data_IF_649109539604
#
_entry.id   IF_649109539604
#
_cell.length_a   1.000
_cell.length_b   1.000
_cell.length_c   1.000
_cell.angle_alpha   90.00
_cell.angle_beta   90.00
_cell.angle_gamma   90.00
#
_symmetry.space_group_name_H-M   'P 1'
#
loop_
_entity.id
_entity.type
_entity.pdbx_description
1 polymer ?
#
# COMPACT_ATOMS: atom_id res chain seq x y z
N UNK A 1 5.23 -9.06 -23.63
CA UNK A 1 4.94 -7.44 -23.34
C UNK A 1 3.57 -7.93 -22.25
N UNK A 2 3.98 -7.71 -21.22
CA UNK A 2 3.22 -7.31 -20.16
C UNK A 2 2.37 -5.85 -20.34
N UNK A 3 1.20 -5.90 -20.66
CA UNK A 3 0.27 -4.17 -20.46
C UNK A 3 -0.52 -4.41 -19.96
N UNK A 4 -0.02 -3.44 -18.44
CA UNK A 4 -0.91 -3.52 -17.14
C UNK A 4 -2.40 -2.50 -17.92
N UNK A 5 -3.36 -2.93 -17.59
CA UNK A 5 -4.37 -2.63 -17.53
C UNK A 5 -5.02 -1.08 -17.18
N UNK A 6 -3.56 -0.39 -16.51
CA UNK A 6 -4.25 0.86 -16.41
C UNK A 6 -3.59 2.07 -17.02
N UNK A 7 -3.22 1.41 -18.27
CA UNK A 7 -2.04 2.27 -19.08
C UNK A 7 -0.64 3.02 -18.49
N UNK A 8 -0.16 2.69 -17.59
CA UNK A 8 0.84 3.34 -17.01
C UNK A 8 2.03 2.24 -17.84
N UNK A 9 2.65 2.52 -18.71
CA UNK A 9 3.96 2.42 -19.46
C UNK A 9 4.83 1.92 -18.23
N UNK A 10 5.37 0.89 -18.00
CA UNK A 10 6.49 0.48 -17.22
C UNK A 10 7.58 1.09 -18.14
N UNK A 11 8.43 2.33 -17.49
CA UNK A 11 9.34 3.01 -18.74
C UNK A 11 10.35 1.95 -18.72
N UNK A 12 11.29 1.88 -19.42
CA UNK A 12 12.81 1.32 -19.59
C UNK A 12 13.73 1.94 -18.41
N UNK A 13 13.16 2.61 -17.71
CA UNK A 13 13.87 3.41 -16.71
C UNK A 13 13.69 2.53 -15.39
N UNK A 14 12.51 1.74 -14.96
CA UNK A 14 11.52 1.49 -13.94
C UNK A 14 12.64 -0.24 -14.05
N UNK A 15 12.84 -0.31 -14.89
CA UNK A 15 13.57 -2.13 -15.49
C UNK A 15 14.04 -2.32 -14.78
N UNK A 16 15.38 -0.90 -15.44
CA UNK A 16 16.98 -0.99 -15.01
C UNK A 16 17.12 -0.58 -14.03
N UNK A 17 15.87 0.01 -12.88
CA UNK A 17 16.12 0.58 -11.63
C UNK A 17 15.71 -1.34 -10.92
N UNK A 18 14.71 -1.56 -11.19
CA UNK A 18 14.52 -3.31 -10.45
C UNK A 18 15.54 -4.21 -10.68
N UNK A 19 16.34 -4.19 -11.87
CA UNK A 19 17.74 -4.69 -12.09
C UNK A 19 18.55 -4.60 -11.14
N UNK A 20 18.85 -3.44 -11.11
CA UNK A 20 19.62 -2.86 -9.92
C UNK A 20 19.81 -2.68 -8.51
N UNK A 21 18.52 -2.64 -8.21
CA UNK A 21 17.86 -3.38 -6.62
C UNK A 21 17.45 -4.88 -6.67
N UNK A 22 17.94 -5.31 -7.55
CA UNK A 22 18.05 -7.28 -7.78
C UNK A 22 19.36 -7.63 -7.12
N UNK A 23 20.14 -6.99 -7.99
CA UNK A 23 21.74 -7.25 -8.14
C UNK A 23 22.30 -6.40 -6.83
N UNK A 24 21.73 -5.38 -6.09
CA UNK A 24 22.48 -4.60 -5.03
C UNK A 24 21.52 -5.72 -3.57
N UNK A 25 20.47 -6.20 -3.89
CA UNK A 25 20.17 -7.69 -2.66
C UNK A 25 20.89 -8.91 -2.71
N UNK A 26 20.95 -9.35 -3.88
CA UNK A 26 21.53 -10.57 -4.32
C UNK A 26 23.26 -10.54 -3.67
N UNK A 27 23.84 -9.27 -3.57
CA UNK A 27 25.42 -8.91 -3.34
C UNK A 27 24.92 -8.30 -1.94
N UNK A 28 24.44 -7.98 -1.50
CA UNK A 28 24.31 -7.38 -0.37
C UNK A 28 25.26 -5.81 -0.33
N UNK A 29 24.62 -5.36 -1.13
CA UNK A 29 25.40 -3.87 -1.39
C UNK A 29 24.12 -3.11 -0.89
N UNK A 30 24.82 -1.43 -0.69
CA UNK A 30 24.00 -0.40 -0.55
C UNK A 30 23.46 -0.02 -1.87
N UNK A 31 22.30 0.34 -2.47
CA UNK A 31 21.88 1.40 -3.00
C UNK A 31 21.90 3.11 -2.54
N UNK A 32 22.27 3.75 -3.74
CA UNK A 32 22.11 5.34 -3.77
C UNK A 32 21.05 6.10 -4.62
N UNK A 33 20.03 6.69 -4.28
CA UNK A 33 19.17 7.36 -5.36
C UNK A 33 18.54 8.53 -4.80
N UNK A 34 18.10 9.65 -5.37
CA UNK A 34 17.17 10.60 -5.31
C UNK A 34 15.80 9.76 -5.54
N UNK A 35 14.88 10.93 -4.66
CA UNK A 35 13.25 10.61 -4.43
C UNK A 35 12.70 11.99 -5.12
N UNK A 36 11.85 11.49 -5.89
CA UNK A 36 10.88 13.04 -6.35
C UNK A 36 9.50 13.05 -6.40
N UNK A 37 8.97 13.93 -6.13
CA UNK A 37 7.22 13.79 -6.31
C UNK A 37 6.73 14.68 -7.58
N UNK A 38 5.83 14.86 -7.79
CA UNK A 38 5.25 15.69 -8.31
C UNK A 38 5.00 17.09 -8.52
N UNK A 39 4.47 18.11 -9.07
CA UNK A 39 3.45 19.03 -8.65
C UNK A 39 2.51 19.58 -9.70
N UNK A 40 1.58 20.51 -9.56
CA UNK A 40 0.84 20.34 -9.90
C UNK A 40 0.89 20.90 -11.14
N UNK A 41 1.72 20.94 -11.73
CA UNK A 41 2.20 21.00 -13.41
C UNK A 41 2.61 19.39 -13.95
N UNK A 42 2.96 18.73 -12.75
CA UNK A 42 3.45 17.21 -13.37
C UNK A 42 5.04 17.61 -13.75
N UNK A 43 5.79 18.56 -13.49
CA UNK A 43 7.32 18.24 -13.23
C UNK A 43 7.44 18.07 -11.82
N UNK A 44 8.81 16.83 -12.01
CA UNK A 44 9.69 15.97 -11.20
C UNK A 44 10.67 16.92 -10.47
N UNK A 45 9.94 17.22 -9.21
CA UNK A 45 11.06 17.97 -8.05
C UNK A 45 10.88 17.00 -7.13
N UNK A 46 12.68 17.20 -6.75
CA UNK A 46 13.23 16.44 -5.77
C UNK A 46 13.09 16.27 -4.78
N UNK A 47 12.69 15.68 -4.30
CA UNK A 47 12.76 15.66 -2.85
C UNK A 47 13.69 15.99 -1.81
N UNK A 48 13.48 17.11 -0.66
CA UNK A 48 14.44 17.22 0.19
C UNK A 48 15.81 17.98 -0.71
N UNK A 49 15.20 18.83 -1.35
CA UNK A 49 16.77 19.34 -1.83
C UNK A 49 17.65 18.25 -2.58
N UNK A 50 16.92 17.30 -3.75
CA UNK A 50 17.90 16.62 -3.87
C UNK A 50 18.74 15.63 -3.41
N UNK A 51 18.40 15.57 -1.89
CA UNK A 51 18.96 14.43 -0.96
C UNK A 51 19.24 13.08 -1.50
N UNK A 52 20.10 12.59 -1.13
CA UNK A 52 20.61 11.20 -1.97
C UNK A 52 20.56 10.24 -0.54
N UNK A 53 19.47 9.44 -0.85
CA UNK A 53 19.20 8.31 0.11
C UNK A 53 20.52 7.00 -0.20
N UNK A 54 20.59 6.32 0.89
CA UNK A 54 22.14 5.13 0.83
C UNK A 54 20.70 4.71 1.80
N UNK A 55 20.52 3.18 1.00
CA UNK A 55 19.61 2.42 1.47
C UNK A 55 20.28 0.96 1.42
N UNK A 56 20.28 0.35 2.22
CA UNK A 56 20.51 -1.45 2.38
C UNK A 56 19.09 -2.12 1.86
N UNK A 57 19.12 -2.47 0.58
CA UNK A 57 17.77 -3.05 0.25
C UNK A 57 17.49 -4.44 0.47
N UNK A 58 16.41 -4.87 1.18
CA UNK A 58 16.08 -6.30 1.40
C UNK A 58 15.05 -7.34 0.85
N UNK A 59 14.29 -5.82 -0.36
CA UNK A 59 13.33 -6.79 -0.95
C UNK A 59 12.49 -5.42 -2.17
N UNK A 60 12.06 -6.01 -3.21
CA UNK A 60 11.44 -5.16 -3.87
C UNK A 60 9.69 -5.97 -3.98
N UNK A 61 8.71 -5.18 -3.63
CA UNK A 61 8.03 -6.37 -3.64
C UNK A 61 6.60 -5.57 -4.45
N UNK A 62 5.81 -6.24 -5.37
CA UNK A 62 4.51 -5.22 -6.06
C UNK A 62 3.48 -5.65 -4.63
N UNK A 63 2.57 -3.98 -5.20
CA UNK A 63 1.77 -3.64 -4.62
C UNK A 63 0.90 -2.81 -4.66
N UNK A 64 0.01 -2.39 -4.80
CA UNK A 64 -1.63 -1.85 -5.13
C UNK A 64 -0.79 -1.20 -6.91
N UNK A 65 -0.32 -2.30 -7.77
CA UNK A 65 -0.19 -1.74 -8.79
C UNK A 65 1.14 -0.91 -8.90
N UNK A 66 2.18 -1.02 -8.32
CA UNK A 66 3.27 -0.64 -7.77
C UNK A 66 4.78 -1.13 -7.38
N UNK A 67 5.76 -0.95 -7.58
CA UNK A 67 7.00 -1.76 -7.07
C UNK A 67 7.71 -0.77 -6.07
N UNK A 68 7.91 -2.01 -5.20
CA UNK A 68 8.16 -0.87 -3.74
C UNK A 68 9.81 -1.59 -3.56
N UNK A 69 10.58 -0.51 -2.96
CA UNK A 69 11.97 -1.22 -2.86
C UNK A 69 11.39 -0.91 -0.80
N UNK A 70 12.30 -2.20 -0.18
CA UNK A 70 11.78 -2.50 1.00
C UNK A 70 13.46 -2.46 1.70
N UNK A 71 14.18 -1.38 2.63
CA UNK A 71 15.30 -1.55 2.90
C UNK A 71 15.37 -0.40 4.11
N UNK A 72 16.74 -0.64 4.64
CA UNK A 72 17.32 0.16 5.88
C UNK A 72 17.22 1.42 5.59
N UNK A 73 17.24 2.46 5.53
CA UNK A 73 17.54 3.80 5.49
C UNK A 73 17.97 4.71 6.47
N UNK A 74 19.35 4.97 5.85
CA UNK A 74 20.02 5.97 6.78
C UNK A 74 19.86 6.88 7.02
N UNK A 75 18.88 7.38 6.44
CA UNK A 75 18.16 9.10 6.47
C UNK A 75 17.34 8.70 7.94
N UNK A 76 16.46 7.70 7.54
CA UNK A 76 15.59 7.83 8.42
C UNK A 76 15.90 6.85 9.71
N UNK A 77 16.82 6.27 9.85
CA UNK A 77 17.36 5.60 11.10
C UNK A 77 16.42 3.96 11.44
N UNK A 78 16.14 3.46 10.22
CA UNK A 78 14.36 2.41 9.99
C UNK A 78 14.25 2.38 8.77
N UNK A 79 13.99 0.62 8.80
CA UNK A 79 13.59 0.22 7.56
C UNK A 79 12.08 1.13 7.26
N UNK A 80 12.36 1.94 5.72
CA UNK A 80 11.47 2.33 5.11
C UNK A 80 10.93 1.99 3.35
N UNK A 81 10.15 2.05 2.76
CA UNK A 81 9.44 1.85 1.96
C UNK A 81 9.59 2.89 0.91
N UNK A 82 10.52 2.53 -0.71
CA UNK A 82 10.33 3.82 -1.66
C UNK A 82 9.54 2.89 -2.79
N UNK A 83 9.13 4.00 -3.77
CA UNK A 83 8.07 3.48 -4.73
C UNK A 83 9.04 3.43 -5.90
N UNK A 84 9.32 2.87 -6.51
CA UNK A 84 10.82 2.29 -7.29
C UNK A 84 10.25 3.17 -8.64
N UNK A 85 9.32 3.62 -9.17
CA UNK A 85 8.94 4.33 -10.27
C UNK A 85 9.25 5.98 -9.54
N UNK A 86 9.49 6.27 -8.56
CA UNK A 86 9.93 7.83 -8.23
C UNK A 86 11.01 7.70 -7.61
N UNK A 87 12.40 7.17 -8.24
CA UNK A 87 13.50 6.87 -7.91
C UNK A 87 14.01 7.54 -8.95
N UNK A 88 15.27 8.21 -8.91
CA UNK A 88 16.04 8.66 -10.16
C UNK A 88 17.64 9.02 -9.45
N UNK A 89 18.34 9.03 -10.67
CA UNK A 89 19.83 8.73 -10.23
C UNK A 89 20.82 7.64 -9.50
N UNK A 90 19.92 6.50 -9.65
CA UNK A 90 20.00 5.19 -9.12
C UNK A 90 21.66 4.47 -9.43
N UNK A 91 22.32 4.47 -8.50
CA UNK A 91 23.45 3.86 -8.16
C UNK A 91 23.79 3.04 -6.99
N UNK A 92 24.57 1.85 -7.19
CA UNK A 92 25.31 0.76 -6.32
C UNK A 92 26.26 1.24 -5.73
N UNK A 93 26.28 1.13 -4.33
CA UNK A 93 27.30 1.86 -3.72
C UNK A 93 28.70 0.46 -3.82
N UNK A 94 29.60 1.05 -4.17
CA UNK A 94 30.70 0.27 -4.38
C UNK A 94 30.98 0.35 -2.56
N UNK A 95 31.11 0.60 -1.86
CA UNK A 95 31.15 0.60 -0.55
C UNK A 95 30.30 -0.81 0.43
N UNK A 96 31.05 -1.61 1.35
CA UNK A 96 30.72 -2.42 1.88
C UNK A 96 29.81 -2.18 3.06
N UNK A 97 28.95 -1.24 3.06
CA UNK A 97 28.02 -0.31 4.37
C UNK A 97 26.71 -1.19 4.63
N UNK A 98 26.32 -2.13 3.87
CA UNK A 98 25.43 -3.11 4.31
C UNK A 98 24.78 -3.70 5.59
N UNK A 99 23.60 -3.03 5.63
CA UNK A 99 23.22 -3.37 7.24
C UNK A 99 21.61 -3.83 7.12
N UNK A 100 21.64 -4.84 8.06
CA UNK A 100 20.35 -6.02 7.98
C UNK A 100 20.42 -5.96 9.66
N UNK A 101 19.41 -5.80 10.39
CA UNK A 101 18.98 -5.83 11.93
C UNK A 101 19.27 -7.81 11.72
N UNK A 102 19.41 -8.06 12.53
CA UNK A 102 19.71 -9.74 13.05
C UNK A 102 18.33 -10.76 12.71
N UNK A 103 17.37 -9.86 13.78
CA UNK A 103 15.78 -10.13 14.01
C UNK A 103 14.91 -9.91 12.81
N UNK A 104 15.63 -9.11 11.63
CA UNK A 104 14.61 -8.76 10.57
C UNK A 104 14.13 -9.92 9.73
N UNK A 105 12.64 -9.90 9.43
CA UNK A 105 11.64 -11.13 9.29
C UNK A 105 10.80 -10.35 7.99
N UNK A 106 11.34 -10.53 6.82
CA UNK A 106 10.71 -9.45 5.66
C UNK A 106 9.21 -10.35 5.96
N UNK A 107 9.05 -11.18 5.96
CA UNK A 107 7.38 -11.60 5.91
C UNK A 107 6.48 -11.26 7.52
N UNK A 108 6.99 -11.04 7.94
CA UNK A 108 6.62 -9.93 9.17
C UNK A 108 6.36 -8.73 9.55
N UNK A 109 7.47 -7.98 8.15
CA UNK A 109 7.24 -6.47 8.13
C UNK A 109 6.43 -6.51 7.03
N UNK A 110 6.15 -7.51 6.24
CA UNK A 110 5.16 -7.74 5.11
C UNK A 110 3.81 -7.61 5.50
N UNK A 111 3.46 -8.29 6.87
CA UNK A 111 2.64 -8.39 7.11
C UNK A 111 1.91 -7.37 8.33
N UNK A 112 2.78 -6.77 8.77
CA UNK A 112 2.14 -5.66 9.65
C UNK A 112 2.74 -4.43 9.03
N UNK A 113 3.26 -3.73 7.79
CA UNK A 113 3.72 -2.74 7.35
C UNK A 113 2.62 -2.92 5.84
N UNK A 114 3.07 -3.76 5.37
CA UNK A 114 2.27 -3.23 3.83
C UNK A 114 0.72 -3.86 4.18
N UNK A 115 0.08 -4.22 5.18
CA UNK A 115 -0.88 -4.08 5.04
C UNK A 115 -1.02 -2.15 5.94
N UNK A 116 -0.72 -1.62 5.17
CA UNK A 116 -0.36 -0.32 5.83
C UNK A 116 -1.48 0.76 6.29
N UNK A 117 -1.94 0.38 7.34
CA UNK A 117 -2.54 1.83 8.28
C UNK A 117 -2.29 1.30 9.76
N UNK A 118 -1.34 2.03 10.04
CA UNK A 118 -0.56 2.51 11.32
C UNK A 118 -2.05 2.51 12.73
N UNK A 119 -3.04 1.98 12.06
CA UNK A 119 -4.30 1.74 13.24
C UNK A 119 -4.46 0.22 13.90
N UNK A 120 -4.85 0.68 15.34
CA UNK A 120 -5.46 -0.35 15.64
C UNK A 120 -6.73 -1.03 15.01
N UNK A 121 -6.01 -2.49 15.06
CA UNK A 121 -7.32 -3.30 13.97
C UNK A 121 -8.85 -3.27 15.03
N UNK A 122 -9.91 -3.12 14.34
CA UNK A 122 -11.22 -2.92 14.53
C UNK A 122 -11.51 -4.21 13.93
N UNK A 123 -12.46 -5.13 14.84
CA UNK A 123 -13.50 -6.26 14.10
C UNK A 123 -14.79 -5.31 13.23
N UNK A 124 -14.96 -5.53 12.27
CA UNK A 124 -16.30 -5.04 11.21
C UNK A 124 -17.04 -6.03 11.13
N UNK A 125 -18.14 -6.31 11.41
CA UNK A 125 -19.30 -6.70 10.84
C UNK A 125 -19.89 -6.05 9.64
N UNK A 126 -19.62 -6.30 8.17
CA UNK A 126 -20.07 -6.14 6.87
C UNK A 126 -21.92 -6.78 6.63
N UNK A 127 -23.27 -6.31 6.68
CA UNK A 127 -23.57 -7.46 5.74
C UNK A 127 -24.13 -7.16 4.42
N UNK A 128 -23.60 -7.59 3.92
CA UNK A 128 -23.46 -8.32 2.27
C UNK A 128 -24.28 -8.69 1.44
N UNK A 129 -24.59 -8.02 0.25
CA UNK A 129 -25.50 -9.23 -0.82
C UNK A 129 -24.47 -10.27 -1.15
N UNK A 130 -25.15 -11.06 -1.43
CA UNK A 130 -24.62 -12.48 -1.92
C UNK A 130 -23.71 -12.25 -3.17
N UNK A 131 -24.20 -11.66 -4.11
CA UNK A 131 -23.44 -11.38 -5.44
C UNK A 131 -22.13 -10.68 -5.48
N UNK A 132 -21.53 -10.37 -3.81
CA UNK A 132 -20.44 -9.73 -3.59
C UNK A 132 -19.24 -10.90 -2.82
N UNK A 133 -19.95 -12.18 -2.75
CA UNK A 133 -18.82 -12.53 -2.13
C UNK A 133 -18.03 -12.39 -2.44
N UNK A 134 -17.22 -12.90 -3.92
CA UNK A 134 -15.88 -12.91 -4.42
C UNK A 134 -15.60 -11.24 -4.43
N UNK A 135 -15.89 -9.99 -4.62
CA UNK A 135 -15.10 -8.68 -3.73
C UNK A 135 -14.97 -9.06 -1.90
N UNK A 136 -15.62 -9.58 -1.74
CA UNK A 136 -15.04 -9.80 -0.11
C UNK A 136 -13.80 -10.57 -0.29
N UNK A 137 -13.84 -11.85 -0.91
CA UNK A 137 -13.00 -12.74 -0.80
C UNK A 137 -11.58 -12.34 -1.45
N UNK A 138 -11.80 -11.59 -2.47
CA UNK A 138 -10.73 -10.73 -3.06
C UNK A 138 -9.82 -9.40 -2.15
N UNK A 139 -10.46 -9.11 -2.00
CA UNK A 139 -10.28 -7.86 -0.61
C UNK A 139 -9.73 -7.90 0.66
N UNK A 140 -10.09 -9.19 1.37
CA UNK A 140 -9.98 -9.69 2.96
C UNK A 140 -9.18 -10.76 3.04
N UNK A 141 -9.47 -11.51 1.66
CA UNK A 141 -9.03 -13.06 1.93
C UNK A 141 -10.02 -14.05 2.32
N UNK A 142 -9.32 -15.35 2.16
CA UNK A 142 -10.56 -16.45 1.83
C UNK A 142 -11.02 -16.74 3.67
N UNK A 143 -9.85 -16.19 4.45
CA UNK A 143 -9.80 -16.80 6.08
C UNK A 143 -10.34 -16.07 7.06
N UNK A 144 -11.50 -15.25 6.55
CA UNK A 144 -12.65 -14.15 6.97
C UNK A 144 -13.85 -15.27 7.83
N UNK A 145 -13.82 -15.04 8.64
CA UNK A 145 -15.35 -15.34 9.07
C UNK A 145 -16.79 -14.71 8.55
N UNK A 146 -17.50 -15.86 8.15
CA UNK A 146 -18.77 -15.14 7.13
C UNK A 146 -19.83 -16.31 8.27
N UNK A 147 -21.11 -15.35 8.39
CA UNK A 147 -22.39 -16.09 8.77
C UNK A 147 -23.73 -15.93 7.96
N UNK A 148 -24.44 -17.00 7.61
CA UNK A 148 -26.32 -16.69 6.92
C UNK A 148 -26.60 -15.35 8.13
N UNK A 149 -27.23 -14.46 6.81
CA UNK A 149 -28.14 -13.52 7.24
C UNK A 149 -29.43 -13.82 6.66
N UNK A 150 -30.05 -12.97 6.18
CA UNK A 150 -31.57 -12.81 5.66
C UNK A 150 -31.18 -13.26 4.12
N UNK A 151 -31.92 -13.62 3.07
CA UNK A 151 -32.42 -14.15 2.19
C UNK A 151 -31.42 -13.25 1.02
N UNK A 152 -30.69 -13.56 0.49
CA UNK A 152 -29.84 -12.93 -0.63
C UNK A 152 -28.75 -12.23 0.29
N UNK A 153 -28.33 -12.38 1.35
CA UNK A 153 -27.07 -11.65 2.06
C UNK A 153 -26.87 -12.35 2.75
N UNK A 154 -25.54 -12.28 3.47
CA UNK A 154 -24.47 -13.17 4.78
C UNK A 154 -23.80 -11.86 5.15
N UNK A 155 -23.40 -11.90 6.40
CA UNK A 155 -22.39 -10.87 7.14
C UNK A 155 -20.89 -11.75 6.57
N UNK A 156 -19.73 -10.76 6.63
CA UNK A 156 -18.50 -10.98 6.31
C UNK A 156 -17.86 -10.33 8.14
N UNK A 157 -17.50 -10.75 9.15
CA UNK A 157 -16.22 -10.29 9.83
C UNK A 157 -15.07 -10.24 9.71
N UNK A 158 -14.79 -8.74 9.74
CA UNK A 158 -13.42 -8.69 9.25
C UNK A 158 -12.43 -7.77 10.18
N UNK A 159 -11.64 -8.22 10.00
CA UNK A 159 -10.27 -7.23 11.03
C UNK A 159 -9.72 -6.39 10.24
N UNK A 160 -10.08 -5.12 10.63
CA UNK A 160 -9.04 -4.15 9.43
C UNK A 160 -9.11 -2.54 10.60
N UNK A 161 -7.97 -1.72 10.01
CA UNK A 161 -8.20 -0.61 10.29
C UNK A 161 -9.19 0.27 9.73
N UNK A 162 -10.12 1.14 10.55
CA UNK A 162 -10.71 2.25 9.57
C UNK A 162 -10.49 3.26 9.43
N UNK A 163 -10.05 3.48 8.42
CA UNK A 163 -9.54 4.41 7.02
C UNK A 163 -9.82 4.77 6.21
N UNK A 164 -9.84 6.02 5.74
CA UNK A 164 -10.48 6.45 4.24
C UNK A 164 -10.78 5.82 3.35
N UNK A 165 -9.38 4.82 3.27
CA UNK A 165 -9.60 3.99 1.89
C UNK A 165 -10.61 2.47 2.30
N UNK A 166 -10.48 2.52 3.08
CA UNK A 166 -11.44 1.06 3.97
C UNK A 166 -12.92 2.12 3.42
N UNK A 167 -13.75 3.00 3.92
CA UNK A 167 -14.53 3.83 3.39
C UNK A 167 -14.69 3.80 1.99
N UNK A 168 -14.07 4.00 1.11
CA UNK A 168 -13.88 4.27 -0.07
C UNK A 168 -14.65 3.18 -0.56
N UNK A 169 -13.41 2.04 -0.40
CA UNK A 169 -14.01 0.63 -1.05
C UNK A 169 -15.67 0.15 -0.17
N UNK A 170 -16.64 0.61 0.64
CA UNK A 170 -17.38 0.18 1.26
C UNK A 170 -18.69 1.08 -0.10
N UNK A 171 -18.01 2.70 -0.07
CA UNK A 171 -18.73 3.43 -0.91
C UNK A 171 -19.00 2.64 -2.64
N UNK A 172 -17.97 1.96 -3.43
CA UNK A 172 -18.20 1.29 -4.44
C UNK A 172 -18.89 0.63 -5.09
N UNK A 173 -20.12 0.17 -3.97
CA UNK A 173 -20.91 -1.01 -3.50
C UNK A 173 -22.67 -0.75 -3.61
N UNK A 174 -22.43 0.98 -3.66
CA UNK A 174 -24.01 1.55 -3.50
C UNK A 174 -25.32 1.59 -2.40
N UNK A 175 -24.00 0.76 -1.03
CA UNK A 175 -25.18 0.39 -0.23
C UNK A 175 -25.67 -1.26 -0.54
N UNK A 176 -24.82 -1.98 -1.50
CA UNK A 176 -25.42 -3.58 -1.17
C UNK A 176 -24.12 -4.27 -0.23
N UNK A 177 -23.12 -3.38 0.41
CA UNK A 177 -22.44 -4.00 1.24
C UNK A 177 -22.23 -2.20 2.26
N UNK A 178 -23.10 -2.97 3.93
CA UNK A 178 -23.26 -2.19 5.09
C UNK A 178 -22.67 -2.37 6.13
N UNK A 179 -21.83 -1.45 6.79
CA UNK A 179 -21.20 -1.63 8.12
C UNK A 179 -22.53 -2.15 8.50
N UNK A 180 -22.54 -3.01 9.61
CA UNK A 180 -23.57 -3.31 10.56
C UNK A 180 -22.75 -2.93 12.22
N UNK A 181 -21.52 -3.34 12.26
CA UNK A 181 -20.70 -2.73 13.66
C UNK A 181 -19.05 -2.48 13.44
N UNK A 182 -18.46 -2.05 13.84
CA UNK A 182 -18.98 -1.39 15.34
C UNK A 182 -19.42 -0.12 15.05
N UNK A 183 -20.28 0.42 15.98
CA UNK A 183 -21.30 1.70 15.81
C UNK A 183 -20.24 3.17 15.09
N UNK A 184 -18.59 2.96 15.95
CA UNK A 184 -17.76 4.04 15.46
C UNK A 184 -17.46 4.07 13.99
N UNK A 185 -17.76 3.01 13.52
CA UNK A 185 -16.99 2.93 12.36
C UNK A 185 -18.17 3.13 10.83
N UNK A 186 -19.95 3.12 11.72
CA UNK A 186 -21.03 3.64 10.67
C UNK A 186 -20.68 5.35 10.80
N UNK A 187 -20.60 5.52 12.37
CA UNK A 187 -20.56 7.12 12.50
C UNK A 187 -19.20 7.89 11.87
N UNK A 188 -18.21 7.50 11.21
CA UNK A 188 -17.02 7.69 10.60
C UNK A 188 -17.49 7.60 9.33
N UNK A 189 -18.09 6.97 8.67
CA UNK A 189 -18.55 6.51 7.43
C UNK A 189 -19.48 7.31 7.01
N UNK A 190 -20.51 7.48 7.48
CA UNK A 190 -21.32 8.86 7.70
C UNK A 190 -20.83 10.08 7.46
N UNK A 191 -20.38 10.63 8.38
CA UNK A 191 -19.77 11.86 8.38
C UNK A 191 -18.79 11.90 7.05
N UNK A 192 -18.16 10.58 6.83
CA UNK A 192 -17.20 11.10 5.77
C UNK A 192 -18.50 11.48 4.58
N UNK A 193 -19.35 10.80 4.28
CA UNK A 193 -20.00 10.52 3.22
C UNK A 193 -21.01 12.56 2.87
N UNK A 194 -20.94 12.95 4.41
CA UNK A 194 -21.46 14.49 4.49
C UNK A 194 -20.71 15.14 4.26
N UNK A 195 -19.43 14.78 4.73
CA UNK A 195 -18.14 15.66 4.25
C UNK A 195 -18.72 15.85 2.51
N UNK A 196 -18.55 14.80 1.90
CA UNK A 196 -18.57 14.91 0.68
C UNK A 196 -19.59 15.45 -0.30
N UNK A 197 -20.90 15.44 0.87
CA UNK A 197 -21.88 15.54 -0.04
C UNK A 197 -22.08 17.48 -0.02
N UNK A 198 -21.25 17.55 1.25
CA UNK A 198 -21.07 19.21 1.42
C UNK A 198 -20.43 19.98 0.20
N UNK A 199 -19.23 18.86 -0.22
CA UNK A 199 -18.06 19.34 -0.85
C UNK A 199 -18.69 20.18 -2.41
N UNK A 200 -19.74 18.89 -2.62
CA UNK A 200 -20.03 19.05 -4.01
C UNK A 200 -21.61 19.71 -4.15
N UNK A 201 -21.71 19.94 -2.52
CA UNK A 201 -23.49 21.13 -3.09
C UNK A 201 -22.97 22.62 -2.56
N UNK A 202 -21.92 23.04 -3.47
CA UNK A 202 -21.87 24.34 -3.24
C UNK A 202 -21.48 24.49 -5.08
#
# INVERSE_FOLDING_TARGET
MIQSPTGSKVSDSSIYVADMINYAIANKKQIQFQYFEYNEKKDKILKHNGYIYEVSPYAAVWHEDRYYLIGYSKKHDDIANFRIDRMTNVSVSEENKYVCPKDFDLKEYLSSKIKVFKGKKTEVCLKCKSKHMKAILDYFGHEIKTTNAEKGYFNAIIEIELSPTFYAWIFQFEGDIIIQSPQKAIDDFIKTAEIIIEAHSK
#
